data_IF_180073089148
#
_entry.id   IF_180073089148
#
_cell.length_a   1.000
_cell.length_b   1.000
_cell.length_c   1.000
_cell.angle_alpha   90.00
_cell.angle_beta   90.00
_cell.angle_gamma   90.00
#
_symmetry.space_group_name_H-M   'P 1'
#
loop_
_entity.id
_entity.type
_entity.pdbx_description
1 polymer ?
#
# COMPACT_ATOMS: atom_id res chain seq x y z
N UNK A 1 14.50 2.21 25.36
CA UNK A 1 13.15 2.37 23.83
C UNK A 1 13.16 3.67 23.68
N UNK A 2 13.64 3.79 22.62
CA UNK A 2 13.01 5.45 22.06
C UNK A 2 11.53 5.06 21.06
N UNK A 3 10.91 6.38 21.35
CA UNK A 3 9.52 6.68 20.59
C UNK A 3 9.90 7.94 19.72
N UNK A 4 9.40 7.10 18.39
CA UNK A 4 9.45 8.48 17.44
C UNK A 4 8.26 8.69 16.56
N UNK A 5 7.99 10.01 16.84
CA UNK A 5 6.73 10.68 16.41
C UNK A 5 7.21 10.51 14.97
N UNK A 6 6.28 10.15 14.12
CA UNK A 6 7.02 10.87 12.31
C UNK A 6 5.32 10.76 11.79
N UNK A 7 4.36 12.50 12.01
CA UNK A 7 3.56 12.74 11.36
C UNK A 7 3.10 12.77 9.82
N UNK A 8 1.93 12.20 9.86
CA UNK A 8 1.73 12.39 8.39
C UNK A 8 2.65 14.22 8.05
N UNK A 9 2.83 14.31 6.38
CA UNK A 9 3.31 15.51 5.85
C UNK A 9 2.63 16.82 6.39
N UNK A 10 1.49 16.77 5.55
CA UNK A 10 0.28 17.71 6.25
C UNK A 10 0.17 18.22 7.93
N UNK A 11 1.10 17.34 8.36
CA UNK A 11 0.88 17.86 10.37
C UNK A 11 1.98 18.35 10.80
N UNK A 12 3.36 18.23 10.08
CA UNK A 12 4.69 18.31 10.21
C UNK A 12 4.60 19.94 10.11
N UNK A 13 4.04 21.09 9.63
CA UNK A 13 3.48 22.40 9.88
C UNK A 13 3.30 22.74 11.02
N UNK A 14 2.35 22.14 11.75
CA UNK A 14 1.72 21.83 12.79
C UNK A 14 2.63 21.14 14.17
N UNK A 15 3.75 21.05 13.98
CA UNK A 15 4.55 20.22 15.19
C UNK A 15 4.96 21.29 16.62
N UNK A 16 5.17 22.66 15.51
CA UNK A 16 5.60 23.31 16.81
C UNK A 16 4.76 24.18 17.42
N UNK A 17 3.29 23.40 17.67
CA UNK A 17 2.36 24.13 18.36
C UNK A 17 1.67 22.58 19.46
N UNK A 18 2.56 21.77 19.17
CA UNK A 18 2.25 20.48 19.70
C UNK A 18 3.09 20.51 21.29
N UNK A 19 2.09 20.23 22.23
CA UNK A 19 2.97 19.46 23.44
C UNK A 19 3.63 18.58 23.35
N UNK A 20 4.80 18.22 23.00
CA UNK A 20 5.25 17.08 22.65
C UNK A 20 6.73 16.92 23.78
N UNK A 21 6.10 15.53 24.48
CA UNK A 21 6.93 15.15 25.41
C UNK A 21 8.49 15.22 25.44
N UNK A 22 9.09 15.41 26.34
CA UNK A 22 11.04 15.49 26.14
C UNK A 22 11.12 13.71 26.12
N UNK A 23 10.97 12.69 26.05
CA UNK A 23 11.29 11.38 25.73
C UNK A 23 10.70 10.67 24.42
N UNK A 24 10.05 11.32 23.58
CA UNK A 24 9.73 11.56 22.18
C UNK A 24 10.08 12.50 21.09
N UNK A 25 11.26 11.61 20.53
CA UNK A 25 11.58 12.20 19.29
C UNK A 25 10.88 12.12 18.20
N UNK A 26 10.85 13.41 17.22
CA UNK A 26 9.93 13.95 16.08
C UNK A 26 10.80 13.53 14.94
N UNK A 27 10.28 12.94 14.00
CA UNK A 27 10.73 13.08 12.76
C UNK A 27 9.93 13.56 11.64
N UNK A 28 10.73 14.42 10.83
CA UNK A 28 10.41 15.16 9.17
C UNK A 28 10.45 14.44 8.25
N UNK A 29 9.73 14.41 7.31
CA UNK A 29 10.36 13.52 5.79
C UNK A 29 11.53 14.49 5.06
N UNK A 30 12.01 15.60 5.84
CA UNK A 30 12.87 16.51 4.86
C UNK A 30 14.22 15.74 5.91
N UNK A 31 14.07 14.97 6.89
CA UNK A 31 14.76 14.51 7.57
C UNK A 31 15.02 13.03 7.16
N UNK A 32 14.82 12.51 5.71
CA UNK A 32 15.58 11.36 5.21
C UNK A 32 13.74 10.50 4.78
N UNK A 33 14.30 9.01 4.52
CA UNK A 33 13.59 8.20 4.16
C UNK A 33 12.76 7.73 5.28
N UNK A 34 11.43 7.20 5.42
CA UNK A 34 10.23 6.42 6.55
C UNK A 34 11.14 5.20 6.30
N UNK A 35 11.28 4.60 5.72
CA UNK A 35 11.46 3.06 5.12
C UNK A 35 12.66 2.91 6.07
N UNK A 36 13.53 4.08 6.42
CA UNK A 36 14.72 3.45 7.04
C UNK A 36 14.07 3.29 8.74
N UNK A 37 13.42 4.37 8.95
CA UNK A 37 12.56 4.12 10.49
C UNK A 37 11.51 2.77 10.24
N UNK A 38 11.31 2.43 9.60
CA UNK A 38 10.74 1.04 9.68
C UNK A 38 11.36 -0.16 9.62
N UNK A 39 12.41 0.05 9.38
CA UNK A 39 13.87 -1.22 8.98
C UNK A 39 14.28 -1.15 10.24
N UNK A 40 14.22 0.18 11.33
CA UNK A 40 14.81 0.20 12.47
C UNK A 40 14.09 0.18 13.40
N UNK A 41 12.64 0.48 13.29
CA UNK A 41 11.91 0.05 14.41
C UNK A 41 11.61 -1.19 14.79
N UNK A 42 11.03 -1.64 15.99
CA UNK A 42 10.43 -2.48 16.53
C UNK A 42 9.02 -2.73 16.40
N UNK A 43 8.30 -1.77 16.75
CA UNK A 43 6.97 -1.97 16.12
C UNK A 43 6.30 -0.24 15.96
N UNK A 44 5.27 -0.33 14.95
CA UNK A 44 4.23 0.72 14.71
C UNK A 44 2.98 1.14 15.37
N UNK A 45 2.69 1.93 16.31
CA UNK A 45 1.39 2.42 16.43
C UNK A 45 1.01 3.42 15.57
N UNK A 46 -0.46 2.47 14.75
CA UNK A 46 -0.86 3.77 12.98
C UNK A 46 -2.21 3.63 13.68
N UNK A 47 -3.19 4.05 12.97
CA UNK A 47 -4.83 4.34 12.90
C UNK A 47 -4.99 3.70 11.51
N UNK A 48 -5.35 4.45 10.43
CA UNK A 48 -6.18 3.70 9.31
C UNK A 48 -5.24 3.87 8.25
N UNK A 49 -3.60 3.94 8.45
CA UNK A 49 -2.52 4.43 7.09
C UNK A 49 -1.91 3.15 6.48
N UNK A 50 -1.95 3.36 5.36
CA UNK A 50 -1.66 2.00 4.71
C UNK A 50 0.24 1.44 4.64
N UNK A 51 0.62 2.19 5.93
CA UNK A 51 1.97 2.38 6.05
C UNK A 51 2.51 1.08 7.11
N UNK A 52 1.15 0.72 7.56
CA UNK A 52 0.62 -0.77 8.61
C UNK A 52 1.11 -2.04 7.44
N UNK A 53 1.20 -2.10 6.08
CA UNK A 53 1.74 -3.02 5.42
C UNK A 53 3.09 -3.41 4.74
N UNK A 54 3.47 -2.03 5.08
CA UNK A 54 5.24 -2.35 5.00
C UNK A 54 5.79 -2.71 6.10
N UNK A 55 5.37 -2.23 7.41
CA UNK A 55 5.96 -3.04 8.70
C UNK A 55 5.36 -4.54 8.47
N UNK A 56 4.48 -4.97 7.96
CA UNK A 56 3.64 -5.93 7.92
C UNK A 56 4.75 -6.88 7.07
N UNK A 57 4.95 -6.26 6.09
CA UNK A 57 6.23 -6.87 4.90
C UNK A 57 7.58 -7.49 5.66
N UNK A 58 7.59 -6.25 6.49
CA UNK A 58 9.01 -6.22 6.99
C UNK A 58 9.02 -7.31 8.48
N UNK A 59 7.85 -7.82 8.65
CA UNK A 59 7.30 -8.85 10.05
C UNK A 59 7.08 -8.22 10.99
N UNK A 60 7.43 -6.74 11.39
CA UNK A 60 7.65 -5.85 12.98
C UNK A 60 6.22 -5.85 12.99
N UNK A 61 5.60 -5.43 14.47
CA UNK A 61 4.46 -5.40 15.33
C UNK A 61 3.80 -4.43 14.56
N UNK A 62 2.76 -4.59 14.57
CA UNK A 62 1.53 -3.06 14.43
C UNK A 62 0.81 -3.11 15.29
N UNK A 63 -0.03 -1.86 15.84
CA UNK A 63 -0.71 -1.94 16.70
C UNK A 63 -1.59 -0.97 15.89
N UNK A 64 -3.23 -1.31 15.61
CA UNK A 64 -4.08 -0.30 15.40
C UNK A 64 -4.59 0.85 16.09
N UNK A 65 -4.12 1.99 16.39
CA UNK A 65 -5.01 2.79 17.49
C UNK A 65 -6.34 3.60 16.72
N UNK A 66 -7.38 3.19 16.73
CA UNK A 66 -8.42 3.39 16.12
C UNK A 66 -9.49 4.49 17.15
N UNK A 67 -9.24 5.45 18.03
CA UNK A 67 -10.09 5.80 18.75
C UNK A 67 -11.73 6.26 18.46
N UNK A 68 -11.55 6.84 16.95
CA UNK A 68 -12.06 7.93 16.23
C UNK A 68 -12.89 6.81 15.11
N UNK A 69 -13.13 5.33 15.45
CA UNK A 69 -13.50 4.52 14.18
C UNK A 69 -15.09 5.00 13.69
N UNK A 70 -15.74 5.61 14.69
CA UNK A 70 -17.21 5.85 14.48
C UNK A 70 -16.91 7.06 13.48
N UNK A 71 -16.02 7.78 13.94
CA UNK A 71 -16.29 9.20 13.41
C UNK A 71 -16.32 9.03 11.82
N UNK A 72 -14.92 8.10 11.64
CA UNK A 72 -14.74 7.80 10.69
C UNK A 72 -14.97 7.10 9.66
N UNK A 73 -15.67 6.50 9.84
CA UNK A 73 -16.80 5.46 9.22
C UNK A 73 -18.04 6.14 8.89
N UNK A 74 -18.38 7.25 9.64
CA UNK A 74 -19.96 7.76 9.66
C UNK A 74 -20.05 8.15 8.58
N UNK A 75 -19.18 8.24 7.57
CA UNK A 75 -19.13 8.90 5.81
C UNK A 75 -19.40 10.14 6.13
N UNK A 76 -18.52 11.13 6.99
CA UNK A 76 -18.24 11.96 7.31
C UNK A 76 -16.57 11.79 6.79
N UNK A 77 -15.87 11.27 6.83
CA UNK A 77 -14.52 11.27 6.07
C UNK A 77 -14.41 10.64 4.84
N UNK A 78 -13.32 11.01 4.15
CA UNK A 78 -12.72 10.95 2.63
C UNK A 78 -12.70 9.11 2.73
N UNK A 79 -12.59 8.83 3.76
CA UNK A 79 -12.17 6.94 4.34
C UNK A 79 -13.87 6.51 3.49
N UNK A 80 -13.30 5.56 2.88
CA UNK A 80 -14.46 4.67 2.43
C UNK A 80 -14.36 3.17 2.84
N UNK A 81 -15.12 2.45 3.65
CA UNK A 81 -15.36 1.21 3.99
C UNK A 81 -14.26 0.21 3.02
N UNK A 82 -13.55 0.05 2.01
CA UNK A 82 -13.17 -0.89 1.41
C UNK A 82 -13.78 -2.71 1.59
N UNK A 83 -12.96 -3.14 1.20
CA UNK A 83 -12.73 -4.90 1.35
C UNK A 83 -12.05 -4.83 2.89
N UNK A 84 -10.59 -4.21 3.16
CA UNK A 84 -10.05 -4.33 4.24
C UNK A 84 -10.99 -4.03 5.56
N UNK A 85 -10.90 -5.33 6.42
CA UNK A 85 -11.52 -5.22 7.77
C UNK A 85 -10.43 -5.27 8.51
N UNK A 86 -9.53 -4.38 9.48
CA UNK A 86 -8.66 -4.04 10.18
C UNK A 86 -8.84 -5.47 11.42
N UNK A 87 -9.75 -5.95 12.16
CA UNK A 87 -9.84 -6.87 12.97
C UNK A 87 -9.96 -7.92 12.27
N UNK A 88 -10.20 -8.20 11.17
CA UNK A 88 -10.35 -9.60 10.38
C UNK A 88 -9.21 -9.72 9.08
N UNK A 89 -8.53 -8.65 8.66
CA UNK A 89 -7.63 -8.87 8.11
C UNK A 89 -6.28 -8.26 8.11
N UNK A 90 -6.41 -7.43 9.35
CA UNK A 90 -4.83 -6.71 9.73
C UNK A 90 -4.15 -7.43 10.18
N UNK A 91 -2.53 -6.74 10.16
CA UNK A 91 -1.36 -7.61 10.29
C UNK A 91 -1.17 -7.27 12.31
N UNK A 92 -2.27 -7.16 12.82
CA UNK A 92 -1.99 -6.82 14.68
C UNK A 92 -3.42 -6.45 15.14
N UNK A 93 -3.35 -6.14 16.80
CA UNK A 93 -4.31 -6.03 17.00
C UNK A 93 -4.94 -4.88 16.65
N UNK A 94 -6.36 -4.84 17.39
CA UNK A 94 -7.11 -2.91 17.23
C UNK A 94 -7.40 -2.44 18.19
N UNK A 95 -6.95 -1.59 18.84
CA UNK A 95 -7.35 -0.63 20.03
C UNK A 95 -8.20 0.60 19.76
N UNK A 96 -9.23 0.30 20.46
CA UNK A 96 -10.44 1.52 20.53
C UNK A 96 -10.47 2.46 21.72
N UNK A 97 -9.78 1.49 23.03
CA UNK A 97 -9.78 3.06 23.52
C UNK A 97 -8.02 3.04 24.26
N UNK A 98 -7.47 4.05 25.03
CA UNK A 98 -6.29 4.32 25.67
C UNK A 98 -6.11 2.86 26.57
N UNK A 99 -6.93 2.46 27.67
CA UNK A 99 -6.50 1.43 28.18
C UNK A 99 -6.54 0.35 27.32
N UNK A 100 -7.26 -0.19 26.14
CA UNK A 100 -6.67 -1.47 25.43
C UNK A 100 -5.74 -0.71 24.71
N UNK A 101 -5.46 -0.14 24.32
CA UNK A 101 -4.03 0.25 23.58
C UNK A 101 -2.58 -0.16 24.61
N UNK A 102 -2.76 0.56 25.89
CA UNK A 102 -2.02 -0.01 27.16
C UNK A 102 -1.90 -1.09 27.55
N UNK A 103 -3.00 -1.93 27.44
CA UNK A 103 -3.02 -3.73 27.88
C UNK A 103 -2.07 -4.15 26.61
N UNK A 104 -2.48 -3.42 25.21
CA UNK A 104 -1.20 -4.12 24.81
C UNK A 104 0.45 -4.33 24.43
N UNK A 105 0.12 -3.06 24.40
CA UNK A 105 1.69 -2.19 24.77
C UNK A 105 2.30 -3.11 26.36
N UNK A 106 1.81 -3.18 26.73
CA UNK A 106 2.13 -4.15 28.73
C UNK A 106 2.78 -5.48 28.13
N UNK A 107 1.69 -6.31 27.45
CA UNK A 107 1.57 -7.26 26.77
C UNK A 107 2.62 -7.73 25.72
N UNK A 108 2.99 -7.00 24.92
CA UNK A 108 4.06 -6.64 24.55
C UNK A 108 5.53 -6.63 25.06
N UNK A 109 5.52 -5.77 26.29
CA UNK A 109 6.85 -5.22 26.44
C UNK A 109 6.98 -6.68 27.54
N UNK A 110 6.24 -7.26 28.19
CA UNK A 110 6.70 -8.05 29.13
C UNK A 110 7.10 -9.47 28.60
N UNK A 111 6.08 -9.86 27.27
CA UNK A 111 6.41 -11.34 26.36
C UNK A 111 7.69 -11.30 25.33
N UNK A 112 8.51 -9.70 25.20
CA UNK A 112 9.49 -10.00 24.47
C UNK A 112 9.11 -10.11 22.93
N UNK A 113 8.44 -10.00 22.04
CA UNK A 113 8.01 -10.04 20.81
C UNK A 113 8.46 -11.65 19.85
N UNK A 114 7.98 -12.38 20.83
CA UNK A 114 8.80 -14.07 20.37
C UNK A 114 7.00 -14.73 20.60
N UNK A 115 6.12 -13.83 20.73
CA UNK A 115 4.64 -14.13 20.57
C UNK A 115 3.74 -13.11 19.72
N UNK A 116 4.37 -12.82 18.44
CA UNK A 116 3.96 -12.29 17.24
C UNK A 116 2.57 -13.33 17.18
N UNK A 117 1.24 -13.40 17.56
CA UNK A 117 0.02 -14.07 17.63
C UNK A 117 0.54 -14.82 16.40
N UNK A 118 -0.22 -16.07 16.36
CA UNK A 118 -0.13 -16.88 15.08
C UNK A 118 -0.84 -16.21 14.12
N UNK A 119 -2.07 -15.60 14.27
CA UNK A 119 -3.26 -15.72 13.51
C UNK A 119 -2.02 -13.81 12.47
N UNK A 120 -1.86 -13.15 13.26
CA UNK A 120 -0.97 -12.10 12.47
C UNK A 120 -0.28 -12.76 11.88
N UNK A 121 1.04 -13.93 12.06
CA UNK A 121 1.98 -14.18 11.41
C UNK A 121 1.33 -14.95 10.16
N UNK A 122 0.28 -15.29 10.08
CA UNK A 122 -0.75 -15.71 8.95
C UNK A 122 -1.16 -15.14 8.16
N UNK A 123 -1.65 -13.72 8.84
CA UNK A 123 -2.09 -13.29 7.54
C UNK A 123 -1.16 -12.14 7.03
N UNK A 124 0.21 -11.85 7.61
CA UNK A 124 1.21 -11.20 6.92
C UNK A 124 1.57 -12.52 5.43
N UNK A 125 1.99 -13.65 5.76
CA UNK A 125 2.69 -14.75 4.85
C UNK A 125 1.55 -14.69 3.57
N UNK A 126 0.23 -15.26 4.14
CA UNK A 126 -0.95 -14.96 2.87
C UNK A 126 -1.14 -13.82 2.05
N UNK A 127 -0.65 -12.53 2.10
CA UNK A 127 -0.84 -11.43 2.00
C UNK A 127 0.20 -11.25 0.93
N UNK A 128 1.17 -11.98 0.79
CA UNK A 128 2.54 -11.04 0.56
C UNK A 128 2.94 -12.25 0.10
N UNK A 129 2.70 -12.68 -0.56
CA UNK A 129 3.01 -13.86 -2.31
C UNK A 129 4.41 -13.91 -2.53
N UNK A 130 4.87 -12.58 -2.91
CA UNK A 130 5.92 -12.56 -3.21
C UNK A 130 6.55 -11.41 -2.62
N UNK A 131 8.18 -12.90 -1.77
CA UNK A 131 8.86 -11.58 -0.60
C UNK A 131 10.49 -11.81 -1.08
N UNK A 132 10.88 -11.80 -2.63
CA UNK A 132 11.93 -11.61 -3.02
C UNK A 132 12.34 -9.82 -3.85
N UNK A 133 13.00 -9.24 -4.41
CA UNK A 133 13.50 -8.28 -4.76
C UNK A 133 12.78 -8.19 -6.41
N UNK A 134 12.12 -9.22 -6.88
CA UNK A 134 11.76 -9.57 -8.46
C UNK A 134 10.74 -8.92 -8.68
N UNK A 135 9.80 -7.73 -7.87
CA UNK A 135 8.87 -6.96 -8.12
C UNK A 135 8.61 -6.17 -9.59
N UNK A 136 9.71 -5.40 -9.67
CA UNK A 136 10.06 -4.82 -10.76
C UNK A 136 9.92 -5.84 -11.68
N UNK A 137 10.62 -6.95 -12.51
CA UNK A 137 11.24 -8.03 -13.30
C UNK A 137 9.65 -8.24 -13.85
N UNK A 138 9.05 -8.75 -11.88
CA UNK A 138 7.72 -9.93 -12.91
C UNK A 138 6.62 -8.27 -13.70
N UNK A 139 6.69 -7.40 -12.84
CA UNK A 139 6.01 -6.72 -13.52
C UNK A 139 6.11 -5.66 -14.73
N UNK A 140 7.33 -5.43 -15.08
CA UNK A 140 8.14 -5.62 -16.51
C UNK A 140 7.76 -6.26 -17.67
N UNK A 141 8.03 -7.88 -17.23
CA UNK A 141 8.44 -9.41 -18.36
C UNK A 141 6.41 -9.46 -18.50
N UNK A 142 5.69 -8.82 -17.22
CA UNK A 142 4.08 -9.32 -17.66
C UNK A 142 3.43 -8.21 -18.24
N UNK A 143 4.05 -7.20 -18.44
CA UNK A 143 4.11 -5.30 -19.78
C UNK A 143 4.48 -6.35 -21.32
N UNK A 144 5.94 -6.79 -20.78
CA UNK A 144 6.08 -7.48 -22.13
C UNK A 144 5.64 -8.70 -22.96
N UNK A 145 5.15 -9.46 -22.33
CA UNK A 145 3.99 -10.37 -22.46
C UNK A 145 2.72 -10.33 -23.27
N UNK A 146 2.13 -9.16 -23.25
CA UNK A 146 0.96 -8.82 -23.48
C UNK A 146 0.92 -8.23 -25.23
N UNK A 147 2.22 -7.59 -25.38
CA UNK A 147 2.88 -8.10 -26.82
C UNK A 147 2.96 -8.74 -27.48
N UNK A 148 3.45 -10.00 -26.83
CA UNK A 148 4.12 -11.29 -27.22
C UNK A 148 3.18 -12.43 -27.68
N UNK A 149 2.26 -12.62 -26.77
CA UNK A 149 0.87 -12.95 -27.74
C UNK A 149 -0.26 -12.36 -28.55
N UNK A 150 0.52 -12.50 -29.60
CA UNK A 150 -1.26 -12.25 -30.59
C UNK A 150 -1.08 -13.89 -31.64
N UNK A 151 -2.40 -13.50 -30.65
CA UNK A 151 -3.05 -15.39 -30.89
C UNK A 151 -2.65 -15.09 -32.67
N UNK A 152 -2.21 -16.40 -33.69
CA UNK A 152 -1.91 -16.56 -34.63
C UNK A 152 -3.46 -16.36 -35.35
N UNK A 153 -4.44 -16.54 -35.11
CA UNK A 153 -5.64 -17.29 -35.88
C UNK A 153 -7.01 -16.60 -34.78
N UNK A 154 -7.36 -15.40 -34.59
CA UNK A 154 -8.53 -14.78 -33.86
C UNK A 154 -8.57 -13.58 -34.92
N UNK A 155 -10.29 -13.47 -35.22
CA UNK A 155 -10.54 -12.65 -35.65
C UNK A 155 -10.24 -11.35 -34.55
N UNK A 156 -9.97 -10.46 -35.24
CA UNK A 156 -9.64 -8.89 -34.22
C UNK A 156 -10.80 -8.09 -34.61
N UNK A 157 -11.72 -7.94 -33.35
CA UNK A 157 -12.97 -7.13 -33.94
C UNK A 157 -12.13 -5.60 -34.45
N UNK A 158 -12.95 -5.48 -35.71
CA UNK A 158 -12.12 -3.81 -36.24
C UNK A 158 -12.23 -2.77 -35.75
N UNK A 159 -13.72 -2.84 -34.95
CA UNK A 159 -14.36 -1.84 -34.42
C UNK A 159 -12.94 -1.67 -32.78
N UNK A 160 -12.88 -2.20 -32.28
CA UNK A 160 -11.78 -2.57 -31.62
C UNK A 160 -10.52 -2.01 -31.96
N UNK A 161 -10.38 -2.16 -33.30
CA UNK A 161 -9.10 -1.62 -33.13
C UNK A 161 -8.95 -0.09 -34.16
N UNK A 162 -10.60 0.09 -34.32
CA UNK A 162 -10.71 1.66 -35.00
C UNK A 162 -10.74 2.46 -34.15
N UNK A 163 -11.49 1.93 -32.78
CA UNK A 163 -11.82 2.61 -31.54
C UNK A 163 -10.15 3.23 -30.82
N UNK A 164 -9.12 2.14 -30.73
CA UNK A 164 -8.30 2.27 -30.62
C UNK A 164 -6.86 3.22 -30.72
N UNK A 165 -7.56 3.17 -32.71
CA UNK A 165 -7.05 4.73 -33.56
C UNK A 165 -7.39 5.40 -33.38
N UNK A 166 -8.41 5.48 -32.57
CA UNK A 166 -9.09 7.35 -32.50
C UNK A 166 -8.82 7.17 -31.10
N UNK A 167 -8.10 6.64 -30.05
CA UNK A 167 -8.05 7.21 -28.82
C UNK A 167 -6.22 7.47 -29.36
N UNK A 168 -5.35 6.85 -29.73
CA UNK A 168 -4.48 7.13 -30.47
C UNK A 168 -4.23 8.51 -30.95
N UNK A 169 -5.16 8.34 -31.77
CA UNK A 169 -5.00 9.87 -32.74
C UNK A 169 -5.28 11.21 -31.64
N UNK A 170 -6.15 11.19 -30.09
CA UNK A 170 -6.44 11.99 -29.46
C UNK A 170 -5.18 11.95 -28.36
N UNK A 171 -4.15 11.16 -28.27
CA UNK A 171 -3.20 11.43 -27.53
C UNK A 171 -1.78 11.33 -27.93
N UNK A 172 -2.00 12.02 -29.46
CA UNK A 172 -0.92 12.14 -30.72
C UNK A 172 0.28 10.71 -30.35
N UNK A 173 -0.02 9.64 -30.24
CA UNK A 173 0.15 8.37 -29.91
C UNK A 173 0.83 7.85 -31.85
N UNK A 174 1.63 8.77 -32.45
CA UNK A 174 1.71 8.27 -33.72
C UNK A 174 2.35 7.11 -34.15
N UNK A 175 3.53 6.40 -33.39
CA UNK A 175 4.17 5.26 -33.62
C UNK A 175 2.87 4.15 -33.22
N UNK A 176 2.15 4.08 -32.83
CA UNK A 176 0.93 3.46 -32.08
C UNK A 176 0.15 3.17 -33.34
N UNK A 177 -0.56 4.19 -33.66
CA UNK A 177 -1.63 4.43 -35.14
C UNK A 177 -0.60 4.09 -36.43
N UNK A 178 0.55 4.86 -36.35
CA UNK A 178 1.61 3.57 -37.70
C UNK A 178 1.33 2.11 -37.80
N UNK A 179 2.09 1.39 -36.48
CA UNK A 179 2.09 -0.20 -36.16
C UNK A 179 0.73 -0.30 -36.34
N UNK A 180 -0.70 -0.18 -35.80
CA UNK A 180 -1.78 -0.63 -36.03
C UNK A 180 -2.21 -0.47 -37.52
N UNK A 181 -2.50 0.62 -38.22
CA UNK A 181 -2.92 0.81 -39.58
C UNK A 181 -2.04 -0.06 -40.79
N UNK A 182 -0.40 -0.51 -40.25
CA UNK A 182 -0.04 -1.19 -40.50
C UNK A 182 -0.12 -3.16 -40.60
N UNK A 183 -0.34 -3.42 -39.72
CA UNK A 183 -0.95 -4.36 -38.97
C UNK A 183 -2.58 -4.48 -39.95
N UNK A 184 -3.77 -3.72 -40.08
CA UNK A 184 -4.87 -3.63 -40.59
C UNK A 184 -4.85 -3.98 -42.31
N UNK A 185 -3.64 -3.38 -42.79
CA UNK A 185 -3.25 -3.11 -44.03
C UNK A 185 -2.81 -5.62 -44.43
N UNK A 186 -2.14 -5.48 -43.25
CA UNK A 186 -1.38 -7.10 -43.66
C UNK A 186 -3.10 -8.09 -43.07
N UNK A 187 -3.47 -7.43 -42.64
CA UNK A 187 -4.83 -8.46 -42.82
C UNK A 187 -6.52 -8.18 -43.94
N UNK A 188 -6.05 -6.99 -44.47
CA UNK A 188 -6.80 -7.12 -45.95
C UNK A 188 -7.87 -6.08 -45.30
N UNK A 189 -7.92 -5.63 -44.36
CA UNK A 189 -9.04 -5.51 -43.67
C UNK A 189 -9.26 -3.38 -43.70
N UNK A 190 -8.30 -3.34 -44.28
CA UNK A 190 -8.07 -1.81 -45.18
C UNK A 190 -7.23 -1.57 -46.49
#
# INVERSE_FOLDING_TARGET
MDIIFAPHPNIQEYLDVFTIPKYINTWRYSEGNIQKLFQEGMMLITDYSSVAFDMAYLEKYTIYYQFDEKEVFSGSHTYRKGYFEYDKHGFGPVARTEDELNAILERFLINKSDNFDYIYSSRIRNTFIHRDQDNCKRVYEAIVKLDSNIPDEQKFCYEIILESIKKAYQNEAWGVIYNRVNYLSKLNLI
#
